data_IF_053033337038
#
_entry.id   IF_053033337038
#
_cell.length_a   1.000
_cell.length_b   1.000
_cell.length_c   1.000
_cell.angle_alpha   90.00
_cell.angle_beta   90.00
_cell.angle_gamma   90.00
#
_symmetry.space_group_name_H-M   'P 1'
#
loop_
_entity.id
_entity.type
_entity.pdbx_description
1 polymer ?
#
# COMPACT_ATOMS: atom_id res chain seq x y z
N UNK A 1 -14.57 8.53 2.55
CA UNK A 1 -13.71 7.52 2.45
C UNK A 1 -12.70 7.85 3.70
N UNK A 2 -12.16 6.95 4.38
CA UNK A 2 -11.47 7.20 5.90
C UNK A 2 -9.76 7.54 4.81
N UNK A 3 -8.76 7.57 6.06
CA UNK A 3 -7.70 8.03 5.52
C UNK A 3 -7.33 6.42 6.81
N UNK A 4 -5.92 5.95 6.14
CA UNK A 4 -5.49 4.69 6.43
C UNK A 4 -3.96 5.08 6.12
N UNK A 5 -3.33 4.93 7.07
CA UNK A 5 -1.82 4.22 6.98
C UNK A 5 -1.80 2.19 7.29
N UNK A 6 -0.99 1.86 6.08
CA UNK A 6 -0.84 0.77 6.46
C UNK A 6 0.27 0.09 6.49
N UNK A 7 1.19 -0.71 7.38
CA UNK A 7 2.13 -1.15 7.35
C UNK A 7 2.62 -2.70 6.83
N UNK A 8 2.87 -3.01 5.53
CA UNK A 8 3.06 -3.83 5.24
C UNK A 8 4.42 -4.54 5.72
N UNK A 9 4.36 -5.62 6.48
CA UNK A 9 6.04 -5.84 6.73
C UNK A 9 6.26 -7.58 6.21
N UNK A 10 7.21 -7.90 5.44
CA UNK A 10 7.55 -8.91 4.27
C UNK A 10 7.55 -10.05 5.45
N UNK A 11 7.45 -11.02 5.43
CA UNK A 11 7.09 -12.26 5.78
C UNK A 11 8.88 -13.02 5.67
N UNK A 12 9.33 -12.85 4.81
CA UNK A 12 10.73 -13.33 4.95
C UNK A 12 11.55 -12.42 3.67
N UNK A 13 12.63 -12.39 3.41
CA UNK A 13 13.61 -11.66 2.54
C UNK A 13 13.45 -12.33 1.62
N UNK A 14 13.21 -13.47 1.27
CA UNK A 14 13.18 -14.35 -0.33
C UNK A 14 11.42 -13.82 -0.57
N UNK A 15 10.52 -13.55 0.12
CA UNK A 15 8.87 -13.09 0.08
C UNK A 15 9.46 -11.42 -1.11
N UNK A 16 10.43 -10.75 -0.29
CA UNK A 16 10.71 -9.32 -0.82
C UNK A 16 10.79 -9.19 -1.35
N UNK A 17 12.30 -10.27 -1.74
CA UNK A 17 13.00 -10.26 -3.16
C UNK A 17 11.85 -10.85 -4.29
N UNK A 18 11.12 -11.84 -4.12
CA UNK A 18 10.05 -12.28 -5.28
C UNK A 18 8.88 -10.86 -5.00
N UNK A 19 8.53 -10.22 -4.50
CA UNK A 19 7.72 -9.11 -4.40
C UNK A 19 8.50 -8.14 -5.35
N UNK A 20 10.10 -7.46 -4.84
CA UNK A 20 10.24 -6.70 -5.85
C UNK A 20 10.31 -6.80 -7.37
N UNK A 21 10.95 -8.07 -7.53
CA UNK A 21 10.81 -8.95 -8.85
C UNK A 21 9.64 -8.86 -9.42
N UNK A 22 8.74 -9.19 -8.96
CA UNK A 22 7.10 -9.75 -9.56
C UNK A 22 6.59 -7.74 -9.72
N UNK A 23 6.73 -6.87 -8.93
CA UNK A 23 6.21 -5.51 -8.90
C UNK A 23 6.86 -4.64 -10.12
N UNK A 24 7.98 -5.13 -10.15
CA UNK A 24 8.53 -4.47 -11.72
C UNK A 24 7.85 -4.89 -13.31
N UNK A 25 6.99 -6.24 -13.32
CA UNK A 25 6.32 -6.64 -14.33
C UNK A 25 5.00 -5.78 -14.09
N UNK A 26 4.59 -5.49 -12.88
CA UNK A 26 3.29 -4.78 -12.66
C UNK A 26 3.32 -3.05 -12.77
N UNK A 27 4.52 -2.30 -12.48
CA UNK A 27 4.44 -1.00 -12.93
C UNK A 27 4.40 -0.67 -13.97
N UNK A 28 4.40 -1.41 -15.35
CA UNK A 28 4.08 -1.69 -17.05
C UNK A 28 2.62 -2.01 -17.03
N UNK A 29 1.80 -2.12 -15.87
CA UNK A 29 0.20 -1.86 -16.20
C UNK A 29 -0.49 -1.54 -15.06
N UNK A 30 -0.92 -0.31 -15.05
CA UNK A 30 -1.63 0.52 -14.71
C UNK A 30 -2.36 0.12 -13.94
N UNK A 31 -1.69 -0.55 -12.79
CA UNK A 31 -2.38 -0.27 -11.14
C UNK A 31 -2.77 0.66 -10.71
N UNK A 32 -2.70 1.88 -10.82
CA UNK A 32 -3.44 3.58 -10.21
C UNK A 32 -4.70 3.59 -10.60
N UNK A 33 -5.11 3.20 -11.55
CA UNK A 33 -6.59 3.50 -11.94
C UNK A 33 -8.33 2.78 -11.86
N UNK A 34 -7.86 1.47 -10.92
CA UNK A 34 -9.04 1.40 -11.00
C UNK A 34 -9.83 1.67 -9.24
N UNK A 35 -10.30 2.67 -9.27
CA UNK A 35 -11.21 3.05 -7.72
C UNK A 35 -12.23 1.93 -7.78
N UNK A 36 -12.15 0.96 -7.15
CA UNK A 36 -12.75 0.36 -6.87
C UNK A 36 -13.45 0.90 -5.35
N UNK A 37 -14.89 1.37 -5.47
CA UNK A 37 -15.67 2.43 -4.53
C UNK A 37 -15.38 2.02 -2.87
N UNK A 38 -14.28 1.11 -2.53
CA UNK A 38 -14.34 0.72 -1.38
C UNK A 38 -12.60 1.16 -0.22
N UNK A 39 -11.62 0.88 -1.21
CA UNK A 39 -10.24 0.67 -1.21
C UNK A 39 -9.58 1.55 -2.08
N UNK A 40 -8.72 2.47 -1.85
CA UNK A 40 -8.03 3.46 -3.37
C UNK A 40 -6.58 3.57 -2.62
N UNK A 41 -5.72 3.14 -3.30
CA UNK A 41 -4.35 3.16 -2.71
C UNK A 41 -3.83 4.62 -3.70
N UNK A 42 -2.98 5.43 -2.77
CA UNK A 42 -2.61 6.73 -2.70
C UNK A 42 -1.37 6.71 -3.12
N UNK A 43 -0.49 6.16 -1.91
CA UNK A 43 1.18 6.28 -1.89
C UNK A 43 1.61 4.77 -1.30
N UNK A 44 2.52 4.29 -1.64
CA UNK A 44 3.31 3.53 -0.98
C UNK A 44 5.13 4.42 -1.21
N UNK A 45 5.51 4.19 0.30
CA UNK A 45 6.73 4.70 0.71
C UNK A 45 7.43 3.17 1.28
N UNK A 46 8.29 2.83 0.53
CA UNK A 46 9.41 1.87 0.45
C UNK A 46 10.83 2.41 0.14
N UNK A 47 12.04 1.20 0.88
CA UNK A 47 13.50 1.87 0.62
C UNK A 47 13.94 0.53 -0.20
N UNK A 48 13.01 -0.26 -1.17
CA UNK A 48 13.40 -0.81 -2.29
C UNK A 48 14.15 -2.40 -1.10
N UNK A 49 14.65 -3.29 -0.93
CA UNK A 49 15.26 -4.47 -0.34
C UNK A 49 16.48 -3.90 1.00
N UNK A 50 16.18 -2.77 1.02
CA UNK A 50 16.71 -1.95 2.30
C UNK A 50 16.24 -1.89 3.60
N UNK A 51 14.98 -2.39 3.71
CA UNK A 51 13.45 -2.26 4.35
C UNK A 51 12.43 -3.43 4.14
N UNK A 52 12.42 -4.49 5.44
CA UNK A 52 11.12 -5.04 5.43
C UNK A 52 9.93 -4.76 5.40
N UNK A 53 9.85 -3.39 5.63
CA UNK A 53 8.73 -2.59 5.68
C UNK A 53 8.38 -1.38 4.75
N UNK A 54 6.98 -1.43 4.54
CA UNK A 54 5.99 -0.63 3.72
C UNK A 54 5.50 0.07 4.20
N UNK A 55 5.11 1.27 3.70
CA UNK A 55 4.17 2.46 4.43
C UNK A 55 3.07 2.81 2.95
N UNK A 56 2.08 2.45 3.36
CA UNK A 56 0.94 2.44 2.26
C UNK A 56 0.44 3.70 2.74
N UNK A 57 -0.45 4.83 2.18
CA UNK A 57 -1.03 5.60 2.60
C UNK A 57 -2.46 5.17 1.36
N UNK A 58 -3.78 5.07 2.03
CA UNK A 58 -5.03 4.42 1.61
C UNK A 58 -6.03 5.50 2.09
N UNK A 59 -6.77 5.36 1.04
CA UNK A 59 -8.44 5.64 1.38
C UNK A 59 -9.22 4.44 1.25
N UNK A 60 -10.12 4.08 2.63
CA UNK A 60 -11.03 3.05 2.39
C UNK A 60 -12.26 3.11 2.99
N UNK A 61 -13.46 1.96 3.11
CA UNK A 61 -14.14 2.66 4.24
C UNK A 61 -14.09 1.58 4.99
N UNK A 62 -12.97 0.91 5.27
CA UNK A 62 -12.75 0.17 6.62
C UNK A 62 -11.36 -0.22 6.31
N UNK A 63 -10.47 -0.95 7.14
CA UNK A 63 -9.42 -1.88 7.06
C UNK A 63 -9.47 -2.98 6.37
N UNK A 64 -10.69 -3.80 6.76
CA UNK A 64 -11.05 -4.96 5.89
C UNK A 64 -10.85 -4.91 4.44
N UNK A 65 -11.57 -4.17 3.42
CA UNK A 65 -11.74 -3.29 2.44
C UNK A 65 -9.98 -3.19 1.68
N UNK A 66 -9.28 -3.22 2.58
CA UNK A 66 -8.02 -2.90 1.92
C UNK A 66 -7.42 -4.04 1.89
N UNK A 67 -7.48 -4.83 2.92
CA UNK A 67 -6.64 -6.57 3.01
C UNK A 67 -7.64 -7.36 1.60
N UNK A 68 -9.23 -6.97 1.59
CA UNK A 68 -10.03 -7.25 0.33
C UNK A 68 -9.29 -6.84 -1.18
N UNK A 69 -8.81 -6.06 -1.17
CA UNK A 69 -8.10 -4.73 -2.44
C UNK A 69 -6.45 -5.97 -2.57
N UNK A 70 -6.01 -5.78 -1.63
CA UNK A 70 -4.59 -6.20 -1.56
C UNK A 70 -4.49 -7.81 -2.01
N UNK A 71 -5.85 -8.30 -1.88
CA UNK A 71 -5.94 -10.25 -2.16
C UNK A 71 -4.67 -10.77 -1.98
N UNK A 72 -3.99 -11.57 -2.81
CA UNK A 72 -3.39 -12.36 -2.90
C UNK A 72 -1.71 -11.76 -2.90
N UNK A 73 -1.88 -10.64 -2.96
CA UNK A 73 -0.47 -9.77 -2.45
C UNK A 73 -0.26 -10.12 -1.17
N UNK A 74 -1.06 -10.18 -0.27
CA UNK A 74 -1.11 -10.51 1.38
C UNK A 74 -0.45 -11.56 1.33
N UNK A 75 0.19 -12.65 0.70
CA UNK A 75 0.92 -13.75 0.77
C UNK A 75 1.96 -12.75 1.24
N UNK A 76 2.74 -12.04 0.92
CA UNK A 76 4.07 -11.74 0.68
C UNK A 76 4.75 -11.14 2.11
N UNK A 77 3.21 -10.24 2.78
CA UNK A 77 3.37 -9.64 3.98
C UNK A 77 2.47 -9.65 5.42
N UNK A 78 2.76 -9.36 6.49
CA UNK A 78 1.79 -9.46 7.02
C UNK A 78 1.15 -7.79 7.01
N UNK A 79 -0.11 -7.18 7.54
CA UNK A 79 -0.94 -6.02 6.89
C UNK A 79 -1.56 -5.66 7.99
N UNK A 80 -0.82 -4.54 8.75
CA UNK A 80 -1.58 -3.96 9.60
C UNK A 80 -2.10 -2.28 9.18
N UNK A 81 -3.63 -2.24 9.60
CA UNK A 81 -4.01 -0.99 9.02
C UNK A 81 -4.16 0.62 10.33
N UNK A 82 -4.04 1.09 10.06
CA UNK A 82 -4.70 2.23 11.48
C UNK A 82 -5.22 3.42 10.67
N UNK A 83 -6.56 3.69 11.10
CA UNK A 83 -7.24 4.58 10.63
C UNK A 83 -6.02 5.93 10.88
N UNK A 84 -6.26 6.93 9.89
CA UNK A 84 -5.28 8.26 10.38
C UNK A 84 -6.08 9.66 9.80
N UNK A 85 -7.76 10.08 10.08
CA UNK A 85 -8.48 10.91 9.71
C UNK A 85 -7.78 12.50 9.64
N UNK A 86 -6.70 12.60 10.43
CA UNK A 86 -6.54 13.86 10.67
C UNK A 86 -5.08 14.06 9.74
N UNK A 87 -5.44 14.62 8.06
CA UNK A 87 -4.86 14.39 7.38
C UNK A 87 -4.04 15.92 7.57
N UNK A 88 -2.82 16.26 7.47
CA UNK A 88 -2.00 17.61 6.91
C UNK A 88 -1.10 17.47 6.12
N UNK A 89 -1.52 18.02 4.48
CA UNK A 89 -0.89 17.27 3.21
C UNK A 89 -0.12 19.02 3.06
N UNK A 90 1.32 18.92 3.13
CA UNK A 90 1.78 20.59 2.70
C UNK A 90 2.24 20.34 1.13
N UNK A 91 1.89 19.50 0.53
CA UNK A 91 2.18 19.64 -1.01
C UNK A 91 1.51 20.09 -1.86
N UNK A 92 -0.03 20.03 -1.74
CA UNK A 92 -0.76 20.80 -1.90
C UNK A 92 -0.85 22.48 -2.12
N UNK A 93 0.37 22.99 -0.94
CA UNK A 93 0.74 24.73 -0.89
C UNK A 93 1.77 25.28 -1.77
N UNK A 94 2.52 24.34 -2.88
CA UNK A 94 3.19 24.21 -3.94
C UNK A 94 3.06 25.16 -5.16
N UNK A 95 1.99 25.14 -5.10
CA UNK A 95 1.25 25.67 -6.36
C UNK A 95 1.58 27.42 -6.70
#
# INVERSE_FOLDING_TARGET
MKNFICVHEFKSESLQEKYFEAIRYFEDRSVSSIKDGKAHFLMNFNNGTESMKMFCWWEAVDADAIIEKLGEMNVFFETECIEMNNVFDTRTDQS
#
